data_IF_452138983528
#
_entry.id   IF_452138983528
#
_cell.length_a   1.000
_cell.length_b   1.000
_cell.length_c   1.000
_cell.angle_alpha   90.00
_cell.angle_beta   90.00
_cell.angle_gamma   90.00
#
_symmetry.space_group_name_H-M   'P 1'
#
loop_
_entity.id
_entity.type
_entity.pdbx_description
1 polymer ?
#
# COMPACT_ATOMS: atom_id res chain seq x y z
N UNK A 1 -15.58 11.16 -21.18
CA UNK A 1 -16.02 10.83 -19.67
C UNK A 1 -17.12 10.83 -19.33
N UNK A 2 -17.58 9.63 -18.28
CA UNK A 2 -18.86 9.72 -17.78
C UNK A 2 -18.55 8.91 -16.48
N UNK A 3 -19.61 8.93 -15.77
CA UNK A 3 -19.50 8.04 -14.52
C UNK A 3 -20.46 6.36 -14.91
N UNK A 4 -19.47 5.91 -14.81
CA UNK A 4 -20.04 4.21 -15.01
C UNK A 4 -21.54 3.74 -14.16
N UNK A 5 -21.57 3.41 -14.92
CA UNK A 5 -23.53 2.76 -14.23
C UNK A 5 -22.82 1.97 -13.64
N UNK A 6 -21.66 0.83 -13.94
CA UNK A 6 -20.82 -0.09 -13.22
C UNK A 6 -19.72 0.38 -12.43
N UNK A 7 -20.09 0.18 -11.07
CA UNK A 7 -18.85 0.53 -10.25
C UNK A 7 -18.20 -0.07 -9.69
N UNK A 8 -18.12 -1.81 -10.25
CA UNK A 8 -17.69 -2.82 -10.03
C UNK A 8 -16.39 -3.15 -10.78
N UNK A 9 -15.05 -3.35 -9.55
CA UNK A 9 -13.93 -3.14 -10.07
C UNK A 9 -12.77 -4.35 -10.68
N UNK A 10 -13.59 -5.57 -9.51
CA UNK A 10 -12.83 -6.66 -9.26
C UNK A 10 -11.40 -6.84 -8.93
N UNK A 11 -10.90 -5.75 -8.39
CA UNK A 11 -9.85 -5.49 -7.35
C UNK A 11 -10.15 -4.56 -6.08
N UNK A 12 -9.17 -4.68 -5.46
CA UNK A 12 -9.67 -4.08 -3.85
C UNK A 12 -10.82 -4.11 -3.13
N UNK A 13 -10.83 -5.07 -2.94
CA UNK A 13 -12.59 -5.38 -2.45
C UNK A 13 -12.32 -5.04 -1.17
N UNK A 14 -13.24 -4.51 -0.68
CA UNK A 14 -13.38 -3.68 0.09
C UNK A 14 -13.02 -1.51 0.37
N UNK A 15 -12.37 -1.49 -0.36
CA UNK A 15 -12.56 0.15 -0.70
C UNK A 15 -13.88 0.35 -1.33
N UNK A 16 -13.94 1.50 -0.68
CA UNK A 16 -15.33 2.37 -0.63
C UNK A 16 -15.01 3.30 -1.34
N UNK A 17 -14.27 4.52 -1.08
CA UNK A 17 -13.92 5.46 -1.62
C UNK A 17 -13.33 5.33 -2.61
N UNK A 18 -14.09 5.30 -3.81
CA UNK A 18 -13.43 5.69 -5.32
C UNK A 18 -14.87 5.69 -5.99
N UNK A 19 -14.40 5.64 -7.23
CA UNK A 19 -15.45 6.33 -8.56
C UNK A 19 -14.35 5.89 -10.12
N UNK A 20 -15.24 4.94 -10.47
CA UNK A 20 -15.20 4.37 -11.79
C UNK A 20 -15.56 5.45 -12.86
N UNK A 21 -15.22 5.63 -14.02
CA UNK A 21 -15.73 6.67 -15.13
C UNK A 21 -15.33 5.71 -16.48
N UNK A 22 -16.64 5.81 -16.93
CA UNK A 22 -16.61 5.41 -18.47
C UNK A 22 -16.00 6.51 -19.86
N UNK A 23 -15.23 5.68 -20.35
CA UNK A 23 -15.25 6.59 -21.80
C UNK A 23 -15.92 5.60 -22.65
N UNK A 24 -17.35 6.97 -23.42
CA UNK A 24 -18.25 6.70 -24.39
C UNK A 24 -17.67 6.06 -25.58
N UNK A 25 -16.59 6.82 -26.45
CA UNK A 25 -15.89 6.11 -27.41
C UNK A 25 -15.30 5.00 -27.47
N UNK A 26 -14.31 4.69 -26.56
CA UNK A 26 -13.24 3.28 -26.40
C UNK A 26 -13.64 2.85 -25.60
N UNK A 27 -14.99 3.25 -24.60
CA UNK A 27 -15.23 1.91 -23.91
C UNK A 27 -14.45 1.61 -22.81
N UNK A 28 -13.44 2.89 -22.40
CA UNK A 28 -11.83 2.87 -22.07
C UNK A 28 -12.70 2.99 -20.30
N UNK A 29 -12.41 1.95 -19.03
CA UNK A 29 -13.02 2.11 -17.89
C UNK A 29 -11.26 3.10 -17.19
N UNK A 30 -11.67 3.89 -15.88
CA UNK A 30 -10.72 4.59 -14.97
C UNK A 30 -11.12 4.76 -13.99
N UNK A 31 -10.39 4.20 -12.93
CA UNK A 31 -10.40 4.40 -11.30
C UNK A 31 -9.99 5.70 -10.89
N UNK A 32 -10.82 5.98 -9.77
CA UNK A 32 -10.47 7.25 -9.26
C UNK A 32 -10.53 7.00 -8.19
N UNK A 33 -9.34 7.29 -7.13
CA UNK A 33 -9.13 6.94 -5.87
C UNK A 33 -8.64 8.65 -5.23
N UNK A 34 -9.00 9.23 -3.82
CA UNK A 34 -8.39 9.93 -3.46
C UNK A 34 -7.32 9.92 -2.58
N UNK A 35 -6.22 10.46 -2.22
CA UNK A 35 -5.50 10.44 -1.78
C UNK A 35 -5.83 11.09 -0.08
N UNK A 36 -5.30 10.78 0.76
CA UNK A 36 -5.63 11.06 2.35
C UNK A 36 -5.25 10.10 3.32
N UNK A 37 -5.80 10.34 4.48
CA UNK A 37 -5.44 9.76 5.77
C UNK A 37 -6.51 8.21 5.20
N UNK A 38 -6.02 6.81 5.50
CA UNK A 38 -7.20 5.91 5.56
C UNK A 38 -7.56 5.31 6.23
N UNK A 39 -8.95 5.42 6.82
CA UNK A 39 -8.90 4.56 7.92
C UNK A 39 -9.67 2.95 7.44
N UNK A 40 -9.58 1.87 8.19
CA UNK A 40 -9.74 0.67 8.05
C UNK A 40 -10.73 0.61 9.29
N UNK A 41 -12.15 -0.20 8.57
CA UNK A 41 -12.97 -0.47 9.98
C UNK A 41 -13.14 -1.71 9.59
N UNK A 42 -13.52 -2.74 10.26
CA UNK A 42 -14.44 -3.92 10.73
C UNK A 42 -15.36 -4.18 9.96
N UNK A 43 -15.85 -4.43 8.77
CA UNK A 43 -17.40 -4.64 8.41
C UNK A 43 -17.35 -6.16 8.41
N UNK A 44 -18.10 -6.59 9.46
CA UNK A 44 -18.55 -8.08 9.69
C UNK A 44 -17.60 -9.22 9.25
N UNK A 45 -18.03 -9.81 8.13
CA UNK A 45 -16.41 -10.76 7.25
C UNK A 45 -15.47 -9.69 6.39
N UNK A 46 -15.61 -8.36 6.10
CA UNK A 46 -14.92 -7.56 5.43
C UNK A 46 -14.54 -6.71 6.11
N UNK A 47 -13.41 -6.31 5.49
CA UNK A 47 -12.67 -4.94 5.67
C UNK A 47 -13.53 -3.91 4.73
N UNK A 48 -13.76 -2.80 5.64
CA UNK A 48 -14.13 -1.71 4.90
C UNK A 48 -13.30 -0.52 4.88
N UNK A 49 -12.39 0.01 4.02
CA UNK A 49 -11.48 0.86 3.96
C UNK A 49 -11.49 1.77 3.17
N UNK A 50 -11.64 3.02 3.81
CA UNK A 50 -11.80 4.28 3.23
C UNK A 50 -10.87 5.60 3.45
N UNK A 51 -10.77 6.64 2.31
CA UNK A 51 -9.99 7.55 2.03
C UNK A 51 -10.87 8.69 2.89
N UNK A 52 -9.94 9.86 3.74
CA UNK A 52 -10.71 10.77 3.93
C UNK A 52 -9.94 12.23 2.84
N UNK A 53 -11.24 12.53 2.94
CA UNK A 53 -10.85 13.68 2.34
C UNK A 53 -10.90 14.85 2.98
N UNK A 54 -9.66 15.64 2.44
CA UNK A 54 -9.01 16.69 3.19
C UNK A 54 -8.32 17.90 1.71
N UNK A 55 -8.39 19.27 2.40
CA UNK A 55 -7.77 20.47 1.96
C UNK A 55 -6.72 19.96 0.72
N UNK A 56 -5.80 19.09 1.07
CA UNK A 56 -4.56 18.40 0.75
C UNK A 56 -4.80 17.47 -0.57
N UNK A 57 -5.92 17.01 -0.42
CA UNK A 57 -6.38 15.62 -1.11
C UNK A 57 -5.97 15.95 -2.58
N UNK A 58 -5.28 14.43 -2.86
CA UNK A 58 -5.20 14.78 -4.75
C UNK A 58 -6.29 13.65 -4.89
N UNK A 59 -6.50 13.73 -6.53
CA UNK A 59 -7.34 12.30 -6.87
C UNK A 59 -6.42 12.01 -7.64
N UNK A 60 -6.09 10.59 -8.26
CA UNK A 60 -5.17 9.59 -8.99
C UNK A 60 -6.41 8.98 -9.80
N UNK A 61 -5.55 8.78 -11.05
CA UNK A 61 -6.50 7.97 -11.52
C UNK A 61 -5.65 6.86 -12.42
N UNK A 62 -6.11 6.09 -12.60
CA UNK A 62 -5.87 4.42 -12.69
C UNK A 62 -6.82 3.59 -14.05
N UNK A 63 -5.87 3.83 -15.20
CA UNK A 63 -6.21 2.92 -16.21
C UNK A 63 -6.66 1.32 -16.05
N UNK A 64 -8.30 0.89 -15.95
CA UNK A 64 -8.17 -0.54 -15.91
C UNK A 64 -8.06 -1.03 -17.21
N UNK A 65 -7.34 -2.04 -17.24
CA UNK A 65 -7.17 -3.13 -18.17
C UNK A 65 -7.49 -4.40 -18.09
N UNK A 66 -8.80 -4.42 -18.19
CA UNK A 66 -9.28 -6.16 -17.72
C UNK A 66 -8.47 -6.79 -18.93
N UNK A 67 -8.21 -6.60 -19.78
CA UNK A 67 -7.33 -8.01 -20.91
C UNK A 67 -6.26 -8.45 -20.14
N UNK A 68 -5.15 -7.52 -19.27
CA UNK A 68 -4.04 -7.96 -18.28
C UNK A 68 -4.27 -8.14 -17.43
N UNK A 69 -5.07 -7.65 -16.88
CA UNK A 69 -5.75 -7.93 -15.72
C UNK A 69 -5.19 -7.16 -14.39
N UNK A 70 -5.07 -5.82 -14.67
CA UNK A 70 -4.34 -4.89 -13.98
C UNK A 70 -4.70 -3.29 -13.85
N UNK A 71 -4.25 -2.31 -12.98
CA UNK A 71 -4.52 -1.01 -12.45
C UNK A 71 -3.74 -0.71 -13.32
N UNK A 72 -3.25 0.49 -13.95
CA UNK A 72 -2.42 1.47 -14.70
C UNK A 72 -2.45 2.35 -14.32
N UNK A 73 -1.26 2.71 -13.24
CA UNK A 73 -1.04 3.76 -12.95
C UNK A 73 -0.21 4.91 -13.50
N UNK A 74 -0.83 6.43 -13.96
CA UNK A 74 -0.03 7.17 -14.89
C UNK A 74 0.33 8.44 -14.03
N UNK A 75 0.61 7.80 -13.03
CA UNK A 75 0.93 8.97 -12.18
C UNK A 75 2.65 9.01 -11.39
N UNK A 76 2.29 9.83 -10.28
CA UNK A 76 3.93 9.71 -9.43
C UNK A 76 3.92 8.62 -8.86
N UNK A 77 5.27 8.84 -8.15
CA UNK A 77 5.11 7.31 -6.83
C UNK A 77 4.86 7.20 -5.91
N UNK A 78 4.21 8.58 -5.16
CA UNK A 78 3.11 8.66 -4.53
C UNK A 78 1.70 7.97 -5.05
N UNK A 79 1.10 8.23 -6.15
CA UNK A 79 0.00 6.98 -6.38
C UNK A 79 0.30 5.81 -6.60
N UNK A 80 1.52 5.08 -6.97
CA UNK A 80 1.66 3.57 -6.81
C UNK A 80 1.99 3.23 -4.99
N UNK A 81 2.60 4.33 -4.68
CA UNK A 81 2.48 3.49 -3.21
C UNK A 81 1.18 3.57 -2.46
N UNK A 82 0.51 4.94 -2.55
CA UNK A 82 -0.93 4.44 -2.23
C UNK A 82 -1.84 3.46 -3.02
N UNK A 83 -1.51 3.39 -3.88
CA UNK A 83 -2.04 1.65 -4.66
C UNK A 83 -1.83 0.52 -3.88
N UNK A 84 -0.18 0.60 -3.87
CA UNK A 84 -0.01 -0.26 -2.98
C UNK A 84 -0.40 -0.72 -1.92
N UNK A 85 -0.68 0.39 -0.93
CA UNK A 85 -1.28 0.40 0.81
C UNK A 85 -2.91 -0.15 0.53
N UNK A 86 -3.22 0.29 -0.37
CA UNK A 86 -4.68 -0.21 -0.63
C UNK A 86 -5.02 -1.63 -0.58
N UNK A 87 -4.36 -1.76 -1.87
CA UNK A 87 -4.25 -3.60 -2.20
C UNK A 87 -3.84 -4.08 -0.86
N UNK A 88 -2.77 -3.97 -0.05
CA UNK A 88 -2.42 -4.59 1.51
C UNK A 88 -3.54 -4.49 2.32
N UNK A 89 -4.66 -3.74 2.15
CA UNK A 89 -5.26 -3.48 3.18
C UNK A 89 -6.63 -4.02 2.41
N UNK A 90 -6.92 -4.41 1.63
CA UNK A 90 -8.22 -4.86 0.94
C UNK A 90 -7.84 -6.45 0.38
N UNK A 91 -8.62 -7.35 -0.11
CA UNK A 91 -8.68 -7.92 -0.41
C UNK A 91 -8.03 -9.30 0.05
N UNK A 92 -8.71 -9.79 1.61
CA UNK A 92 -7.74 -10.19 2.44
C UNK A 92 -7.51 -11.97 2.47
N UNK A 93 -8.62 -12.37 1.44
CA UNK A 93 -8.64 -13.91 1.52
C UNK A 93 -8.57 -14.95 0.42
N UNK A 94 -9.62 -13.73 -0.47
CA UNK A 94 -9.52 -14.69 -2.27
C UNK A 94 -8.82 -13.64 -3.24
N UNK A 95 -8.16 -14.41 -4.11
CA UNK A 95 -7.68 -13.60 -4.92
C UNK A 95 -8.77 -12.62 -6.04
N UNK A 96 -7.93 -11.34 -6.21
CA UNK A 96 -8.92 -10.69 -6.74
C UNK A 96 -9.26 -11.24 -8.12
N UNK A 97 -10.63 -10.71 -8.50
CA UNK A 97 -10.77 -10.96 -10.08
C UNK A 97 -10.12 -10.28 -10.88
N UNK A 98 -9.99 -9.36 -10.73
CA UNK A 98 -9.31 -8.83 -12.49
C UNK A 98 -7.69 -8.59 -11.76
N UNK A 99 -7.48 -8.83 -10.70
CA UNK A 99 -5.78 -9.21 -10.94
C UNK A 99 -5.29 -10.77 -10.71
N UNK A 100 -6.69 -11.63 -10.15
CA UNK A 100 -5.88 -12.96 -9.82
C UNK A 100 -5.08 -13.33 -8.80
N UNK A 101 -4.70 -12.16 -7.67
CA UNK A 101 -3.82 -12.11 -6.89
C UNK A 101 -4.44 -11.31 -5.81
N UNK A 102 -4.03 -12.29 -4.77
CA UNK A 102 -4.81 -11.28 -3.51
C UNK A 102 -4.09 -9.68 -3.19
N UNK A 103 -5.06 -9.49 -2.22
CA UNK A 103 -4.34 -7.91 -1.76
C UNK A 103 -2.75 -7.92 -1.65
N UNK A 104 -2.41 -8.81 -0.48
CA UNK A 104 -1.48 -8.64 -0.17
C UNK A 104 0.11 -9.11 -1.07
N UNK A 105 -0.06 -10.24 -2.18
CA UNK A 105 0.48 -10.17 -3.09
C UNK A 105 0.63 -9.01 -4.25
N UNK A 106 -0.24 -8.62 -4.27
CA UNK A 106 -0.54 -7.26 -5.76
C UNK A 106 0.16 -5.91 -4.82
N UNK A 107 -0.16 -5.90 -3.78
CA UNK A 107 0.81 -5.07 -2.75
C UNK A 107 2.34 -5.26 -2.57
N UNK A 108 2.86 -6.26 -2.44
CA UNK A 108 4.14 -6.91 -2.42
C UNK A 108 4.76 -6.76 -3.82
N UNK A 109 3.90 -7.03 -4.48
CA UNK A 109 4.42 -7.31 -6.27
C UNK A 109 4.48 -5.35 -6.86
N UNK A 110 3.43 -5.02 -6.19
CA UNK A 110 3.96 -2.78 -6.36
C UNK A 110 4.84 -2.52 -5.80
N UNK A 111 5.39 -3.21 -4.98
CA UNK A 111 6.45 -2.20 -3.46
C UNK A 111 8.19 -3.39 -4.53
N UNK A 112 7.90 -4.30 -4.82
CA UNK A 112 9.31 -4.93 -5.08
C UNK A 112 9.16 -4.33 -7.23
N UNK A 113 8.64 -3.64 -7.74
CA UNK A 113 8.57 -2.92 -9.00
C UNK A 113 9.24 -2.04 -9.00
N UNK A 114 10.20 -2.24 -10.33
CA UNK A 114 11.18 -1.29 -10.67
C UNK A 114 10.61 0.59 -10.38
N UNK A 115 9.45 0.36 -11.11
CA UNK A 115 8.55 1.66 -10.76
C UNK A 115 8.57 2.32 -9.50
N UNK A 116 8.47 1.14 -7.93
CA UNK A 116 8.93 1.48 -7.09
C UNK A 116 10.06 1.83 -6.41
N UNK A 117 11.06 1.21 -7.23
CA UNK A 117 12.32 0.84 -6.99
C UNK A 117 13.42 1.73 -7.36
N UNK A 118 13.27 3.04 -8.76
CA UNK A 118 14.15 3.53 -9.67
C UNK A 118 13.50 4.80 -9.07
N UNK A 119 13.34 5.47 -7.90
CA UNK A 119 13.48 6.85 -7.38
C UNK A 119 14.21 7.52 -7.72
N UNK A 120 14.69 8.84 -7.72
CA UNK A 120 15.77 10.00 -7.55
C UNK A 120 16.14 9.77 -5.98
N UNK A 121 14.51 10.32 -5.25
CA UNK A 121 14.65 10.59 -3.66
C UNK A 121 13.62 10.33 -3.47
N UNK A 122 12.83 9.91 -1.91
CA UNK A 122 12.24 10.12 -1.25
C UNK A 122 11.39 11.40 -1.00
N UNK A 123 10.67 11.89 -0.88
CA UNK A 123 10.19 13.38 -0.30
C UNK A 123 9.11 12.99 0.53
N UNK A 124 9.24 13.73 1.86
CA UNK A 124 9.11 13.90 2.77
C UNK A 124 7.44 13.93 2.99
N UNK A 125 6.39 13.65 2.03
CA UNK A 125 5.21 13.99 1.72
C UNK A 125 4.69 12.17 2.13
N UNK A 126 5.75 11.61 1.26
CA UNK A 126 5.59 9.63 0.85
C UNK A 126 6.28 9.01 2.27
N UNK A 127 7.08 9.66 3.13
CA UNK A 127 7.07 8.79 4.20
C UNK A 127 6.05 8.11 5.21
N UNK A 128 5.12 8.90 5.68
CA UNK A 128 4.07 8.41 5.89
C UNK A 128 3.37 7.20 5.16
N UNK A 129 3.02 6.83 4.29
CA UNK A 129 2.69 5.78 3.57
C UNK A 129 3.29 4.30 2.98
N UNK A 130 4.18 4.94 3.43
CA UNK A 130 5.88 3.78 3.37
C UNK A 130 5.35 3.59 4.30
N UNK A 131 5.62 4.58 5.55
CA UNK A 131 5.67 3.93 7.15
C UNK A 131 4.65 3.44 7.49
N UNK A 132 3.60 3.64 7.17
CA UNK A 132 1.81 3.12 7.61
C UNK A 132 2.01 1.52 6.58
N UNK A 133 2.30 1.13 5.59
CA UNK A 133 2.56 -0.10 4.72
C UNK A 133 3.77 -0.79 6.09
N UNK A 134 4.34 -0.69 6.26
CA UNK A 134 5.51 -0.98 7.01
C UNK A 134 4.65 -1.81 8.57
N UNK A 135 3.84 -0.47 9.13
CA UNK A 135 2.90 -0.43 10.06
C UNK A 135 2.53 -1.94 10.05
N UNK A 136 1.69 -2.32 8.85
CA UNK A 136 1.25 -3.51 8.57
C UNK A 136 1.84 -5.17 9.14
N UNK A 137 3.39 -4.95 9.46
CA UNK A 137 3.91 -5.73 10.14
C UNK A 137 3.87 -6.02 11.27
N UNK A 138 3.36 -7.66 12.02
CA UNK A 138 3.41 -7.54 12.81
C UNK A 138 4.55 -7.39 13.81
N UNK A 139 4.90 -6.90 14.76
CA UNK A 139 6.05 -6.69 15.70
C UNK A 139 6.96 -7.93 16.38
N UNK A 140 7.80 -8.40 16.44
CA UNK A 140 8.62 -9.50 16.31
C UNK A 140 9.63 -9.30 17.47
N UNK A 141 9.94 -9.80 19.06
CA UNK A 141 11.03 -9.42 19.98
C UNK A 141 10.71 -10.99 20.66
N UNK A 142 12.26 -11.16 20.46
CA UNK A 142 12.19 -11.82 21.82
C UNK A 142 12.18 -11.83 23.22
N UNK A 143 11.36 -13.08 24.19
CA UNK A 143 10.90 -12.68 25.46
C UNK A 143 11.65 -13.47 26.22
N UNK A 144 12.60 -13.67 27.35
CA UNK A 144 12.30 -12.25 27.99
C UNK A 144 13.55 -11.69 26.96
N UNK A 145 13.63 -10.43 26.96
CA UNK A 145 14.76 -9.52 25.91
C UNK A 145 15.97 -9.85 26.22
N UNK A 146 16.66 -10.04 27.41
CA UNK A 146 18.01 -10.13 27.70
C UNK A 146 18.08 -11.64 27.36
N UNK A 147 17.62 -12.70 27.55
CA UNK A 147 17.91 -14.31 27.32
C UNK A 147 17.74 -14.60 26.10
N UNK A 148 16.30 -13.81 25.22
CA UNK A 148 16.12 -14.91 23.93
C UNK A 148 16.04 -15.91 23.95
N UNK A 149 15.43 -16.55 24.70
CA UNK A 149 15.06 -18.23 24.78
C UNK A 149 13.34 -18.21 23.97
N UNK A 150 12.62 -17.25 23.53
CA UNK A 150 11.07 -18.04 22.94
C UNK A 150 11.23 -16.13 22.03
N UNK A 151 10.56 -16.41 21.12
CA UNK A 151 9.80 -15.32 20.42
C UNK A 151 8.46 -14.76 20.63
N UNK A 152 8.24 -13.39 20.75
CA UNK A 152 6.89 -13.01 20.90
C UNK A 152 6.20 -12.27 19.89
N UNK A 153 5.41 -12.44 19.34
CA UNK A 153 4.72 -11.60 18.28
C UNK A 153 3.61 -10.79 19.12
N UNK A 154 3.32 -9.60 18.40
CA UNK A 154 2.56 -8.73 18.59
C UNK A 154 1.75 -8.00 18.07
N UNK A 155 0.55 -8.84 17.44
CA UNK A 155 0.05 -8.04 16.35
C UNK A 155 -1.07 -7.01 16.77
N UNK A 156 -1.46 -6.50 15.34
CA UNK A 156 -2.56 -4.92 15.64
C UNK A 156 -3.54 -5.71 15.55
N UNK A 157 -4.76 -5.70 16.80
CA UNK A 157 -5.84 -5.67 17.27
C UNK A 157 -6.76 -5.37 16.02
N UNK A 158 -6.38 -4.06 15.78
CA UNK A 158 -7.53 -3.08 14.63
C UNK A 158 -7.47 -3.59 13.66
N UNK A 159 -5.96 -4.12 13.19
CA UNK A 159 -6.36 -4.85 11.85
C UNK A 159 -6.28 -6.69 11.70
N UNK A 160 -6.83 -6.58 10.28
CA UNK A 160 -6.64 -8.24 10.70
C UNK A 160 -5.74 -9.06 10.03
N UNK A 161 -5.43 -9.96 10.91
CA UNK A 161 -4.11 -10.78 10.90
C UNK A 161 -3.79 -11.42 9.01
N UNK A 162 -4.73 -11.50 8.24
CA UNK A 162 -4.39 -11.79 7.04
C UNK A 162 -3.22 -10.34 6.18
N UNK A 163 -4.12 -9.31 6.53
CA UNK A 163 -3.35 -8.26 6.05
C UNK A 163 -1.31 -7.90 6.84
N UNK A 164 -1.02 -8.34 8.12
CA UNK A 164 0.12 -8.52 8.92
C UNK A 164 0.77 -9.31 7.93
N UNK A 165 1.73 -8.68 7.51
CA UNK A 165 2.56 -9.49 6.68
C UNK A 165 4.39 -9.18 7.24
N UNK A 166 5.20 -9.89 7.03
CA UNK A 166 6.19 -9.38 7.60
C UNK A 166 7.03 -8.99 6.57
N UNK A 167 7.14 -9.64 5.16
CA UNK A 167 7.93 -8.82 3.69
C UNK A 167 7.33 -7.20 3.77
N UNK A 168 6.27 -6.90 4.00
CA UNK A 168 6.13 -4.85 4.25
C UNK A 168 7.39 -4.39 4.84
N UNK A 169 7.64 -4.65 5.86
CA UNK A 169 8.83 -4.62 6.36
C UNK A 169 9.98 -4.19 6.03
N UNK A 170 10.41 -5.43 5.09
CA UNK A 170 11.57 -6.02 4.53
C UNK A 170 11.55 -5.14 3.23
N UNK A 171 10.78 -5.14 2.36
CA UNK A 171 10.50 -3.69 1.46
C UNK A 171 10.84 -2.66 1.45
N UNK A 172 9.90 -2.32 2.83
CA UNK A 172 10.04 -0.60 3.00
C UNK A 172 10.98 -0.21 3.39
N UNK A 173 12.24 -1.15 4.83
CA UNK A 173 12.97 -0.67 4.65
C UNK A 173 14.27 -0.89 3.74
N UNK A 174 14.14 -1.61 2.60
CA UNK A 174 14.99 -1.26 1.68
C UNK A 174 14.90 -0.29 0.91
N UNK A 175 13.68 -0.01 0.64
CA UNK A 175 13.14 1.91 0.21
C UNK A 175 14.19 2.72 0.76
N UNK A 176 13.88 2.34 1.83
CA UNK A 176 14.44 3.70 3.16
C UNK A 176 15.89 3.36 2.73
N UNK A 177 16.75 2.42 3.01
CA UNK A 177 18.16 2.00 2.94
C UNK A 177 19.08 2.26 1.53
N UNK A 178 18.10 2.39 0.23
CA UNK A 178 18.13 3.06 -1.09
C UNK A 178 18.47 4.56 -1.06
N UNK A 179 16.89 5.01 -0.28
CA UNK A 179 17.17 6.77 0.01
C UNK A 179 18.29 7.16 0.52
N UNK A 180 18.59 6.43 1.69
CA UNK A 180 19.89 7.21 2.57
C UNK A 180 21.48 7.01 1.65
N UNK A 181 21.46 5.77 0.61
CA UNK A 181 22.96 5.75 0.03
C UNK A 181 22.86 6.68 -0.97
N UNK A 182 21.58 6.75 -1.42
CA UNK A 182 21.17 7.85 -2.64
C UNK A 182 20.89 9.82 -2.14
N UNK A 183 21.36 9.89 -0.61
CA UNK A 183 21.53 10.98 0.36
C UNK A 183 22.76 11.28 -0.22
N UNK A 184 23.54 10.57 -0.59
CA UNK A 184 25.26 11.12 -1.47
C UNK A 184 24.80 12.14 -2.76
N UNK A 185 23.66 11.86 -3.47
CA UNK A 185 23.59 12.87 -4.45
C UNK A 185 22.89 13.83 -5.07
N UNK A 186 21.61 13.75 -3.11
CA UNK A 186 20.96 14.72 -3.00
C UNK A 186 21.27 15.52 -1.39
N UNK A 187 22.06 16.51 -1.48
CA UNK A 187 22.94 16.68 -0.19
C UNK A 187 22.30 17.88 0.74
N UNK A 188 21.68 18.47 -0.30
CA UNK A 188 20.68 19.75 -0.20
C UNK A 188 19.29 19.37 0.86
N UNK A 189 18.73 18.01 0.81
CA UNK A 189 17.77 17.30 1.13
C UNK A 189 17.88 16.54 2.43
N UNK A 190 16.93 16.81 3.51
CA UNK A 190 16.97 15.90 4.60
C UNK A 190 16.12 15.48 4.82
N UNK A 191 16.17 13.93 4.50
CA UNK A 191 14.35 13.25 4.46
C UNK A 191 14.38 12.56 5.90
N UNK A 192 13.40 13.06 6.97
CA UNK A 192 13.10 12.31 8.20
C UNK A 192 12.11 11.02 7.94
N UNK A 193 12.49 9.86 7.92
CA UNK A 193 12.15 8.71 8.13
C UNK A 193 11.21 8.45 9.77
N UNK A 194 9.72 7.95 9.31
CA UNK A 194 9.24 7.70 10.27
C UNK A 194 9.44 6.39 11.57
N UNK A 195 9.34 5.94 12.38
CA UNK A 195 10.33 4.70 13.06
C UNK A 195 9.40 3.49 12.19
N UNK A 196 9.82 2.34 12.07
CA UNK A 196 9.00 1.38 11.65
C UNK A 196 9.48 0.72 12.58
N UNK A 197 8.53 -0.70 12.43
CA UNK A 197 7.81 -1.12 13.49
C UNK A 197 8.98 -2.34 14.19
N UNK A 198 9.16 -2.63 15.40
CA UNK A 198 9.99 -3.46 15.78
C UNK A 198 10.26 -4.81 15.45
N UNK A 199 10.97 -5.09 14.38
CA UNK A 199 11.45 -6.51 14.09
C UNK A 199 12.34 -7.32 14.35
N UNK A 200 12.92 -7.76 15.07
CA UNK A 200 14.31 -7.98 15.34
C UNK A 200 15.18 -9.21 14.29
N UNK A 201 16.48 -8.23 13.56
CA UNK A 201 17.04 -9.25 11.91
C UNK A 201 16.92 -10.23 12.06
N UNK A 202 16.66 -11.22 13.07
CA UNK A 202 17.41 -12.71 13.68
C UNK A 202 15.77 -13.98 13.59
N UNK A 203 14.65 -12.90 13.83
CA UNK A 203 13.06 -13.50 13.70
C UNK A 203 12.06 -13.60 12.52
N UNK A 204 12.86 -13.74 11.24
CA UNK A 204 12.97 -13.61 9.94
C UNK A 204 12.67 -15.06 9.36
#
# INVERSE_FOLDING_TARGET
>A
MSIDANQSLGTLVGLDSKLILLDFDTQDRVLLIISGEVACKRSGHHVKVETEWRSKSKVYAYSIEDKLGRLVYHGSLESLLLLSYLHALTSLYLPDPLTRRTGTEQALSILRSVSVRSFNKIYQEYTEIIANIAALTPKRCYYPEYIQVMQKVYWNEDLASLIQYSDFYKEVKEIFDQDRRMALFNPDTVTIYLPLPLVDPILW
#
